data_IF_328809866087
#
_entry.id   IF_328809866087
#
_cell.length_a   1.000
_cell.length_b   1.000
_cell.length_c   1.000
_cell.angle_alpha   90.00
_cell.angle_beta   90.00
_cell.angle_gamma   90.00
#
_symmetry.space_group_name_H-M   'P 1'
#
loop_
_entity.id
_entity.type
_entity.pdbx_description
1 polymer ?
#
# COMPACT_ATOMS: atom_id res chain seq x y z
N UNK A 1 5.72 -0.89 2.03
CA UNK A 1 7.09 -2.36 1.00
C UNK A 1 6.78 -2.09 -0.07
N UNK A 2 5.64 -1.84 -0.60
CA UNK A 2 5.62 -1.27 -2.38
C UNK A 2 6.57 -0.53 -2.73
N UNK A 3 6.50 1.29 -2.20
CA UNK A 3 7.66 2.05 -2.42
C UNK A 3 8.71 1.42 -2.43
N UNK A 4 8.80 0.13 -1.60
CA UNK A 4 10.64 -0.09 -1.74
C UNK A 4 10.85 -0.87 -2.77
N UNK A 5 9.79 -2.07 -2.87
CA UNK A 5 9.69 -2.37 -4.44
C UNK A 5 10.19 -2.01 -5.40
N UNK A 6 9.74 -0.84 -5.80
CA UNK A 6 10.22 0.11 -6.57
C UNK A 6 11.16 0.93 -6.70
N UNK A 7 11.93 0.86 -5.66
CA UNK A 7 13.60 1.84 -5.42
C UNK A 7 12.99 2.68 -4.75
N UNK A 8 11.85 3.03 -4.34
CA UNK A 8 11.81 4.57 -3.88
C UNK A 8 11.19 4.26 -2.48
N UNK A 9 12.00 4.00 -0.80
CA UNK A 9 11.93 3.22 0.03
C UNK A 9 11.46 4.43 1.22
N UNK A 10 11.50 5.38 0.84
CA UNK A 10 11.10 7.20 1.69
C UNK A 10 9.16 7.45 0.90
N UNK A 11 9.03 6.99 -0.16
CA UNK A 11 7.62 7.14 -0.72
C UNK A 11 6.68 6.70 -0.41
N UNK A 12 6.54 5.41 1.62
CA UNK A 12 5.57 5.26 0.95
C UNK A 12 3.89 5.82 1.37
N UNK A 13 4.22 7.03 1.69
CA UNK A 13 3.00 7.96 1.93
C UNK A 13 2.07 8.28 0.33
N UNK A 14 3.11 8.52 -1.00
CA UNK A 14 2.94 8.82 -1.60
C UNK A 14 2.01 7.61 -2.65
N UNK A 15 2.68 6.08 -2.20
CA UNK A 15 1.58 5.32 -2.49
C UNK A 15 0.58 5.47 -2.22
N UNK A 16 -0.31 5.51 -1.07
CA UNK A 16 -1.46 6.08 -0.49
C UNK A 16 -1.61 6.78 -1.33
N UNK A 17 -1.23 8.00 -1.51
CA UNK A 17 -2.11 8.91 -1.91
C UNK A 17 -2.48 8.55 -4.02
N UNK A 18 -1.40 7.96 -4.37
CA UNK A 18 -1.64 7.44 -6.07
C UNK A 18 -2.77 6.44 -5.68
N UNK A 19 -2.97 5.50 -4.81
CA UNK A 19 -3.95 4.56 -4.70
C UNK A 19 -5.65 5.70 -4.40
N UNK A 20 -6.30 6.76 -4.00
CA UNK A 20 -6.86 7.55 -3.83
C UNK A 20 -7.26 7.82 -5.52
N UNK A 21 -6.34 8.37 -6.46
CA UNK A 21 -6.45 8.99 -7.42
C UNK A 21 -6.56 7.86 -8.49
N UNK A 22 -6.59 6.92 -8.28
CA UNK A 22 -6.83 5.63 -9.85
C UNK A 22 -8.86 5.67 -9.52
N UNK A 23 -8.41 5.55 -11.20
CA UNK A 23 -9.82 6.09 -11.78
C UNK A 23 -10.55 4.29 -12.19
N UNK A 24 -11.96 4.33 -11.83
CA UNK A 24 -13.01 3.07 -11.84
C UNK A 24 -12.87 2.37 -13.26
N UNK A 25 -11.72 3.11 -14.41
CA UNK A 25 -11.86 2.85 -16.11
C UNK A 25 -10.66 1.79 -16.26
N UNK A 26 -9.88 2.00 -15.23
CA UNK A 26 -8.40 1.48 -15.27
C UNK A 26 -8.43 -0.39 -16.01
N UNK A 27 -8.20 -0.90 -16.86
CA UNK A 27 -8.23 -2.50 -17.22
C UNK A 27 -6.65 -2.54 -17.68
N UNK A 28 -6.44 -3.76 -16.91
CA UNK A 28 -7.03 -4.38 -15.74
C UNK A 28 -7.26 -3.14 -14.62
N UNK A 29 -8.31 -3.72 -13.72
CA UNK A 29 -8.83 -3.28 -12.60
C UNK A 29 -7.88 -3.31 -11.43
N UNK A 30 -6.82 -2.24 -10.84
CA UNK A 30 -5.90 -2.09 -9.85
C UNK A 30 -6.69 -2.98 -8.57
N UNK A 31 -6.12 -3.54 -7.64
CA UNK A 31 -6.62 -4.39 -6.44
C UNK A 31 -6.25 -3.60 -5.59
N UNK A 32 -6.19 -1.94 -5.21
CA UNK A 32 -6.38 -1.42 -4.15
C UNK A 32 -6.61 -1.28 -2.60
N UNK A 33 -7.41 -2.63 -2.89
CA UNK A 33 -7.99 -3.45 -1.56
C UNK A 33 -6.74 -3.88 -0.73
N UNK A 34 -5.98 -4.36 -1.88
CA UNK A 34 -5.12 -5.61 -1.06
C UNK A 34 -3.66 -4.37 -0.49
N UNK A 35 -3.92 -3.81 -0.29
CA UNK A 35 -3.09 -2.45 0.02
C UNK A 35 -3.26 -1.88 1.68
N UNK A 36 -3.09 -2.08 2.84
CA UNK A 36 -3.36 -1.60 3.78
C UNK A 36 -2.10 -1.23 4.83
N UNK A 37 -2.25 -0.65 5.74
CA UNK A 37 -0.96 -0.05 6.99
C UNK A 37 -0.17 -1.60 7.21
N UNK A 38 1.48 -0.43 7.77
CA UNK A 38 2.41 -1.65 7.77
C UNK A 38 1.32 -2.08 9.66
N UNK A 39 1.15 -1.72 10.24
CA UNK A 39 0.24 -2.09 11.37
C UNK A 39 -0.90 -3.33 11.27
N UNK A 40 -1.09 -3.34 10.19
CA UNK A 40 -2.05 -4.73 9.22
C UNK A 40 -3.26 -4.29 9.62
N UNK A 41 -3.89 -2.82 10.21
CA UNK A 41 -4.77 -2.10 10.26
C UNK A 41 -5.42 -1.48 8.90
N UNK A 42 -6.51 -1.45 8.74
CA UNK A 42 -7.66 -0.98 7.49
C UNK A 42 -7.72 0.44 7.88
N UNK A 43 -6.94 1.21 7.19
CA UNK A 43 -6.84 2.79 6.93
C UNK A 43 -8.44 3.16 6.58
N UNK A 44 -9.02 3.91 7.57
CA UNK A 44 -10.11 4.99 7.06
C UNK A 44 -10.23 5.76 5.81
N UNK A 45 -10.41 5.83 4.29
CA UNK A 45 -10.22 6.46 3.76
C UNK A 45 -11.10 8.31 3.82
N UNK A 46 -11.22 8.67 5.06
CA UNK A 46 -11.61 9.57 5.35
C UNK A 46 -12.65 9.84 6.01
N UNK A 47 -12.88 10.63 6.81
CA UNK A 47 -14.63 11.32 7.58
C UNK A 47 -15.69 10.92 6.94
N UNK A 48 -16.32 10.03 7.79
CA UNK A 48 -17.92 9.73 6.96
C UNK A 48 -17.96 8.93 6.02
N UNK A 49 -16.93 8.37 5.49
CA UNK A 49 -16.73 7.14 3.92
C UNK A 49 -16.60 5.81 4.71
N UNK A 50 -17.13 5.31 3.79
CA UNK A 50 -17.74 3.70 4.10
C UNK A 50 -16.44 3.18 3.28
N UNK A 51 -15.15 3.63 3.15
CA UNK A 51 -14.23 3.32 2.61
C UNK A 51 -13.06 1.83 3.03
N UNK A 52 -13.63 2.03 4.45
CA UNK A 52 -12.62 0.86 5.85
C UNK A 52 -13.87 -0.36 5.25
N UNK A 53 -14.90 -0.39 5.49
CA UNK A 53 -16.03 -1.53 5.02
C UNK A 53 -15.96 -1.93 3.64
N UNK A 54 -15.84 -1.24 2.94
CA UNK A 54 -15.57 -1.46 1.13
C UNK A 54 -14.28 -2.54 1.25
N UNK A 55 -13.06 -1.63 1.76
CA UNK A 55 -11.64 -2.69 1.71
C UNK A 55 -12.02 -4.04 2.82
N UNK A 56 -12.89 -4.05 3.71
CA UNK A 56 -12.99 -5.08 4.15
C UNK A 56 -14.14 -6.32 3.68
N UNK A 57 -14.88 -5.75 3.10
CA UNK A 57 -15.89 -6.82 2.13
C UNK A 57 -14.88 -7.57 0.76
N UNK A 58 -14.33 -6.33 0.54
CA UNK A 58 -12.93 -6.97 -0.76
C UNK A 58 -12.30 -7.93 -0.45
N UNK A 59 -12.01 -7.57 0.65
CA UNK A 59 -10.75 -8.53 1.52
C UNK A 59 -11.40 -10.67 1.92
N UNK A 60 -12.25 -9.91 2.33
CA UNK A 60 -13.22 -10.71 2.93
C UNK A 60 -13.52 -12.27 1.57
N UNK A 61 -14.42 -10.92 0.39
CA UNK A 61 -14.52 -11.98 -0.72
C UNK A 61 -13.35 -13.00 -1.31
N UNK A 62 -12.49 -12.28 -1.04
CA UNK A 62 -10.77 -13.03 -1.45
C UNK A 62 -10.34 -13.75 -0.34
N UNK A 63 -11.44 -14.23 0.77
CA UNK A 63 -11.31 -15.46 1.22
C UNK A 63 -9.82 -14.67 2.60
N UNK A 64 -9.45 -13.53 2.38
CA UNK A 64 -8.73 -13.06 3.30
C UNK A 64 -9.23 -12.59 4.89
N UNK A 65 -8.68 -13.30 6.30
CA UNK A 65 -9.60 -13.26 7.29
C UNK A 65 -9.00 -11.78 7.92
N UNK A 66 -10.45 -10.91 8.34
CA UNK A 66 -10.34 -9.54 8.71
C UNK A 66 -11.12 -10.01 10.33
N UNK A 67 -10.35 -8.89 11.60
CA UNK A 67 -10.78 -9.07 12.52
C UNK A 67 -11.11 -7.66 13.13
N UNK A 68 -11.97 -7.51 13.82
CA UNK A 68 -12.25 -6.18 14.50
C UNK A 68 -11.08 -6.18 15.48
N UNK A 69 -10.41 -4.44 15.53
CA UNK A 69 -9.63 -4.23 16.75
C UNK A 69 -10.58 -3.91 17.42
N UNK A 70 -9.82 -3.49 19.32
CA UNK A 70 -9.87 -3.24 20.50
C UNK A 70 -10.60 -1.92 20.26
N UNK A 71 -10.04 -1.00 19.11
CA UNK A 71 -10.81 0.49 18.40
C UNK A 71 -11.61 0.64 17.92
N UNK A 72 -12.54 -0.63 17.69
CA UNK A 72 -13.07 -0.20 16.53
C UNK A 72 -12.89 -0.18 14.84
N UNK A 73 -11.24 -0.25 15.09
CA UNK A 73 -10.76 -0.51 13.50
C UNK A 73 -10.66 -1.96 13.05
N UNK A 74 -10.63 -1.87 11.68
CA UNK A 74 -10.50 -3.68 11.11
C UNK A 74 -9.10 -3.63 10.61
N UNK A 75 -8.55 -5.03 10.93
CA UNK A 75 -6.97 -5.56 11.57
C UNK A 75 -6.91 -7.30 10.12
N UNK A 76 -5.95 -7.02 9.99
CA UNK A 76 -5.64 -8.40 8.99
C UNK A 76 -4.02 -8.82 9.29
N UNK A 77 -4.59 -10.06 10.10
CA UNK A 77 -2.58 -10.66 9.69
C UNK A 77 -2.34 -11.13 9.02
N UNK A 78 -0.83 -9.68 8.83
CA UNK A 78 0.11 -9.49 7.98
C UNK A 78 1.11 -11.13 7.92
N UNK A 79 1.77 -11.71 8.88
CA UNK A 79 2.26 -13.26 8.93
C UNK A 79 1.44 -14.34 8.22
N UNK A 80 0.28 -13.85 8.08
CA UNK A 80 -0.58 -15.04 7.14
C UNK A 80 -0.84 -14.93 5.50
N UNK A 81 -1.36 -13.41 5.62
CA UNK A 81 -1.63 -12.70 4.60
C UNK A 81 -0.57 -12.06 3.71
N UNK A 82 -0.09 -11.19 4.53
CA UNK A 82 1.13 -10.44 3.78
C UNK A 82 2.12 -10.98 2.90
N UNK A 83 2.20 -10.17 1.81
CA UNK A 83 3.08 -9.96 0.46
C UNK A 83 4.36 -9.45 0.87
N UNK A 84 5.26 -10.37 1.30
CA UNK A 84 6.63 -9.46 1.48
C UNK A 84 8.17 -10.13 0.52
N UNK A 85 7.92 -10.14 -0.38
CA UNK A 85 9.54 -10.14 -1.33
C UNK A 85 10.17 -9.67 -1.14
N UNK A 86 11.82 -10.14 -1.43
CA UNK A 86 12.63 -9.09 -1.33
C UNK A 86 13.13 -8.19 -2.47
N UNK A 87 13.30 -7.30 -2.01
CA UNK A 87 13.63 -5.73 -3.13
C UNK A 87 14.44 -6.44 -4.31
N UNK A 88 14.04 -5.94 -5.50
CA UNK A 88 15.05 -6.57 -6.39
C UNK A 88 14.71 -7.98 -7.31
N UNK A 89 13.93 -8.46 -6.45
CA UNK A 89 13.17 -10.15 -6.90
C UNK A 89 11.94 -10.17 -7.37
N UNK A 90 11.37 -8.86 -7.78
CA UNK A 90 10.51 -8.45 -8.85
C UNK A 90 10.36 -7.89 -10.24
N UNK A 91 10.31 -8.24 -11.21
CA UNK A 91 10.24 -7.49 -12.44
C UNK A 91 9.77 -6.21 -12.61
N UNK A 92 9.90 -5.05 -12.09
CA UNK A 92 9.14 -4.43 -12.21
C UNK A 92 9.00 -3.31 -13.61
N UNK A 93 10.34 -3.79 -14.96
CA UNK A 93 9.83 -3.36 -16.15
C UNK A 93 10.99 -2.46 -16.53
N UNK A 94 10.74 -1.64 -17.95
CA UNK A 94 12.15 -0.77 -17.90
C UNK A 94 11.35 0.78 -17.36
N UNK A 95 10.35 0.67 -16.26
CA UNK A 95 9.98 2.04 -15.82
C UNK A 95 10.40 2.34 -14.30
N UNK A 96 11.69 1.10 -14.23
CA UNK A 96 11.59 0.83 -12.44
C UNK A 96 13.23 1.26 -12.32
N UNK A 97 13.36 2.71 -12.58
CA UNK A 97 14.54 3.38 -11.50
C UNK A 97 14.73 4.59 -12.07
N UNK A 98 13.85 5.98 -11.25
CA UNK A 98 14.90 7.09 -11.17
C UNK A 98 15.52 6.56 -10.18
N UNK A 99 16.50 6.24 -10.29
CA UNK A 99 17.80 6.06 -9.16
C UNK A 99 17.87 7.49 -8.34
N UNK A 100 17.44 7.69 -7.52
CA UNK A 100 18.02 8.83 -6.39
C UNK A 100 19.22 9.17 -6.56
N UNK A 101 19.44 10.59 -7.49
CA UNK A 101 20.59 11.07 -7.01
C UNK A 101 21.07 11.47 -5.68
N UNK A 102 21.90 10.71 -4.72
CA UNK A 102 22.23 10.94 -3.87
C UNK A 102 22.53 12.45 -3.85
N UNK A 103 21.53 13.49 -3.20
CA UNK A 103 21.87 15.00 -2.89
C UNK A 103 22.92 15.01 -1.69
N UNK A 104 24.10 15.12 -2.09
CA UNK A 104 24.92 15.19 -1.58
C UNK A 104 24.71 16.17 -1.00
N UNK A 105 24.27 16.48 0.31
CA UNK A 105 24.28 17.55 1.80
C UNK A 105 25.44 18.47 2.03
N UNK A 106 25.66 18.82 0.38
CA UNK A 106 27.08 19.86 0.59
C UNK A 106 26.76 21.01 1.65
N UNK A 107 26.43 20.57 3.31
CA UNK A 107 26.52 22.01 4.23
C UNK A 107 27.86 22.38 3.66
N UNK A 108 27.86 23.88 2.98
CA UNK A 108 28.20 24.97 3.04
C UNK A 108 28.16 25.71 4.42
N UNK A 109 29.08 25.39 4.92
CA UNK A 109 29.21 26.97 6.28
C UNK A 109 28.20 27.69 6.98
#
# INVERSE_FOLDING_TARGET
>A
HVAKLIGMPRHSRHVGQALKFISDDVTPPIPWHRVISAAGTISSRGPGTNGAQRQRDALEAEGVEVTDGRTGDFRVNLSTWGWFPEPGTIDIGDHGVAAQEEEEDDGEE
#
